data_IF_102473991646
#
_entry.id   IF_102473991646
#
_cell.length_a   1.000
_cell.length_b   1.000
_cell.length_c   1.000
_cell.angle_alpha   90.00
_cell.angle_beta   90.00
_cell.angle_gamma   90.00
#
_symmetry.space_group_name_H-M   'P 1'
#
loop_
_entity.id
_entity.type
_entity.pdbx_description
1 polymer ?
#
# COMPACT_ATOMS: atom_id res chain seq x y z
N UNK A 1 -41.56 -40.65 -18.66
CA UNK A 1 -41.14 -40.29 -17.26
C UNK A 1 -39.67 -39.50 -17.53
N UNK A 2 -38.82 -39.47 -18.22
CA UNK A 2 -37.62 -39.27 -18.86
C UNK A 2 -37.44 -37.67 -19.02
N UNK A 3 -38.54 -36.90 -19.12
CA UNK A 3 -39.18 -35.37 -19.17
C UNK A 3 -38.73 -34.84 -17.96
N UNK A 4 -39.37 -35.38 -16.90
CA UNK A 4 -39.17 -34.65 -15.42
C UNK A 4 -37.84 -34.90 -14.67
N UNK A 5 -37.67 -36.05 -15.09
CA UNK A 5 -35.74 -36.05 -14.84
C UNK A 5 -35.16 -35.08 -15.17
N UNK A 6 -34.99 -35.02 -16.79
CA UNK A 6 -34.11 -33.98 -17.61
C UNK A 6 -34.51 -32.77 -16.77
N UNK A 7 -36.11 -31.91 -16.85
CA UNK A 7 -36.32 -31.03 -16.10
C UNK A 7 -36.37 -30.86 -14.86
N UNK A 8 -35.77 -31.69 -14.01
CA UNK A 8 -35.36 -31.60 -12.42
C UNK A 8 -33.64 -31.40 -12.51
N UNK A 9 -33.18 -32.18 -13.44
CA UNK A 9 -31.56 -31.88 -13.43
C UNK A 9 -31.05 -30.15 -14.19
N UNK A 10 -31.89 -29.98 -14.94
CA UNK A 10 -32.10 -28.71 -15.82
C UNK A 10 -32.16 -27.51 -14.57
N UNK A 11 -33.04 -27.58 -13.31
CA UNK A 11 -33.07 -26.67 -12.43
C UNK A 11 -32.29 -26.75 -11.14
N UNK A 12 -31.64 -27.69 -10.90
CA UNK A 12 -30.39 -28.11 -10.11
C UNK A 12 -29.36 -27.37 -10.61
N UNK A 13 -28.94 -27.46 -12.25
CA UNK A 13 -27.85 -26.97 -12.49
C UNK A 13 -28.03 -25.32 -12.68
N UNK A 14 -29.39 -24.83 -12.45
CA UNK A 14 -29.58 -23.46 -12.60
C UNK A 14 -29.21 -22.67 -11.72
N UNK A 15 -29.49 -23.77 -10.81
CA UNK A 15 -29.65 -23.06 -9.21
C UNK A 15 -28.02 -22.86 -8.99
N UNK A 16 -27.05 -23.81 -9.13
CA UNK A 16 -25.94 -23.77 -8.95
C UNK A 16 -25.22 -22.46 -9.64
N UNK A 17 -25.41 -22.69 -10.73
CA UNK A 17 -24.84 -21.77 -11.44
C UNK A 17 -25.68 -20.02 -10.93
N UNK A 18 -26.63 -19.38 -10.59
CA UNK A 18 -26.93 -18.55 -10.02
C UNK A 18 -26.77 -18.43 -8.85
N UNK A 19 -26.78 -19.44 -8.11
CA UNK A 19 -26.49 -19.46 -6.13
C UNK A 19 -24.95 -19.02 -6.01
N UNK A 20 -24.00 -19.77 -6.92
CA UNK A 20 -22.88 -19.77 -6.66
C UNK A 20 -21.93 -19.05 -7.50
N UNK A 21 -21.91 -20.06 -8.72
CA UNK A 21 -21.01 -19.17 -10.05
C UNK A 21 -21.36 -17.45 -10.30
N UNK A 22 -22.45 -17.18 -9.82
CA UNK A 22 -23.09 -16.07 -10.81
C UNK A 22 -22.16 -14.59 -9.17
N UNK A 23 -22.89 -15.34 -8.12
CA UNK A 23 -21.91 -14.61 -7.29
C UNK A 23 -21.01 -14.67 -7.19
N UNK A 24 -19.66 -15.85 -7.39
CA UNK A 24 -18.44 -15.81 -7.19
C UNK A 24 -17.77 -15.28 -8.36
N UNK A 25 -18.39 -15.22 -9.40
CA UNK A 25 -17.82 -14.22 -10.63
C UNK A 25 -17.86 -12.70 -10.35
N UNK A 26 -19.28 -12.02 -9.77
CA UNK A 26 -19.55 -10.91 -9.38
C UNK A 26 -18.20 -10.40 -8.11
N UNK A 27 -18.04 -11.61 -7.65
CA UNK A 27 -17.13 -11.16 -6.45
C UNK A 27 -15.45 -11.02 -6.75
N UNK A 28 -15.25 -11.65 -7.71
CA UNK A 28 -13.89 -11.46 -8.54
C UNK A 28 -13.77 -10.50 -9.53
N UNK A 29 -14.52 -10.30 -10.29
CA UNK A 29 -14.49 -9.11 -10.79
C UNK A 29 -14.94 -7.86 -10.18
N UNK A 30 -15.43 -7.80 -9.00
CA UNK A 30 -15.18 -6.67 -8.19
C UNK A 30 -13.79 -5.95 -8.35
N UNK A 31 -14.08 -4.70 -8.46
CA UNK A 31 -12.72 -3.61 -8.51
C UNK A 31 -12.13 -3.18 -7.19
N UNK A 32 -13.13 -3.34 -6.74
CA UNK A 32 -12.64 -3.44 -4.90
C UNK A 32 -11.58 -4.16 -4.44
N UNK A 33 -11.31 -5.16 -4.84
CA UNK A 33 -10.65 -6.31 -4.66
C UNK A 33 -9.22 -6.27 -5.33
N UNK A 34 -9.50 -5.99 -6.69
CA UNK A 34 -8.66 -5.25 -7.46
C UNK A 34 -7.35 -4.43 -7.17
N UNK A 35 -7.95 -3.43 -6.18
CA UNK A 35 -7.36 -2.47 -5.86
C UNK A 35 -6.30 -2.56 -4.52
N UNK A 36 -5.97 -3.57 -4.23
CA UNK A 36 -4.91 -3.65 -2.83
C UNK A 36 -3.62 -4.36 -3.18
N UNK A 37 -3.21 -4.78 -4.67
CA UNK A 37 -2.29 -5.15 -4.87
C UNK A 37 -1.41 -4.04 -5.90
N UNK A 38 -1.40 -2.74 -5.33
CA UNK A 38 -0.29 -2.16 -6.42
C UNK A 38 0.52 -2.75 -6.06
N UNK A 39 1.36 -3.11 -6.74
CA UNK A 39 2.67 -3.88 -6.67
C UNK A 39 3.60 -2.33 -6.72
N UNK A 40 4.47 -2.46 -5.66
CA UNK A 40 5.46 -0.69 -5.55
C UNK A 40 6.09 -0.99 -6.87
N UNK A 41 6.06 0.54 -7.93
CA UNK A 41 6.79 0.32 -8.87
C UNK A 41 8.76 0.22 -8.50
N UNK A 42 9.21 -0.55 -9.23
CA UNK A 42 10.79 -0.79 -8.58
C UNK A 42 11.13 0.42 -7.99
N UNK A 43 11.69 0.66 -6.86
CA UNK A 43 11.91 1.75 -6.06
C UNK A 43 13.13 2.19 -6.40
N UNK A 44 13.55 3.28 -7.62
CA UNK A 44 14.66 3.98 -8.13
C UNK A 44 15.45 4.30 -6.06
N UNK A 45 16.12 3.65 -6.10
CA UNK A 45 17.31 4.08 -5.04
C UNK A 45 18.07 5.19 -5.38
N UNK A 46 17.81 6.36 -5.07
CA UNK A 46 18.33 7.56 -5.07
C UNK A 46 19.38 7.91 -4.23
N UNK A 47 20.06 8.67 -4.27
CA UNK A 47 21.25 9.14 -3.23
C UNK A 47 21.77 10.36 -3.30
N UNK A 48 20.89 10.77 -4.10
CA UNK A 48 21.20 12.52 -4.01
C UNK A 48 20.27 13.64 -4.48
N UNK A 49 19.66 13.62 -2.85
CA UNK A 49 18.33 14.36 -2.38
C UNK A 49 18.31 15.52 -1.80
N UNK A 50 17.04 16.31 -2.62
CA UNK A 50 16.66 17.65 -1.81
C UNK A 50 15.97 17.07 -0.71
N UNK A 51 15.31 16.55 -0.80
CA UNK A 51 14.56 15.75 0.09
C UNK A 51 15.20 14.36 1.07
N UNK A 52 15.24 14.26 2.56
CA UNK A 52 15.72 13.45 2.87
C UNK A 52 14.73 12.71 4.21
N UNK A 53 14.49 11.58 3.87
CA UNK A 53 13.82 10.18 4.88
C UNK A 53 14.62 9.57 5.88
N UNK A 54 14.09 9.82 7.15
CA UNK A 54 14.71 8.81 8.31
C UNK A 54 14.28 8.39 8.86
N UNK A 55 14.19 6.87 8.65
CA UNK A 55 13.33 5.77 9.62
C UNK A 55 13.98 5.40 10.83
N UNK A 56 13.48 5.60 12.62
CA UNK A 56 13.86 4.87 13.47
C UNK A 56 12.35 4.37 13.60
N UNK A 57 12.42 3.02 13.94
CA UNK A 57 11.59 1.96 14.85
C UNK A 57 12.22 1.36 15.70
N UNK A 58 11.09 0.80 16.49
CA UNK A 58 11.37 -0.02 17.50
C UNK A 58 9.96 -1.01 17.54
N UNK A 59 10.20 -2.27 18.24
CA UNK A 59 9.15 -3.31 18.66
C UNK A 59 7.78 -2.44 18.33
N UNK A 60 6.84 -1.45 18.87
CA UNK A 60 5.91 -1.23 18.67
C UNK A 60 5.35 0.27 17.85
N UNK A 61 6.37 0.49 17.01
CA UNK A 61 6.26 1.39 15.42
C UNK A 61 7.66 2.05 15.64
N UNK A 62 7.34 2.84 14.36
CA UNK A 62 8.76 4.12 14.13
C UNK A 62 8.06 5.46 14.27
N UNK A 63 9.12 5.98 13.93
CA UNK A 63 8.76 7.59 13.34
C UNK A 63 9.91 7.49 11.94
N UNK A 64 9.29 8.59 11.16
CA UNK A 64 9.56 8.97 9.88
C UNK A 64 9.57 10.42 9.60
N UNK A 65 11.20 10.41 9.67
CA UNK A 65 11.13 12.11 9.64
C UNK A 65 11.70 12.63 8.16
N UNK A 66 10.69 13.42 7.58
CA UNK A 66 10.74 14.07 6.25
C UNK A 66 11.34 15.22 5.87
N UNK A 67 12.65 15.52 5.57
CA UNK A 67 13.32 16.92 5.76
C UNK A 67 13.34 17.09 4.43
N UNK A 68 13.16 18.32 3.50
CA UNK A 68 12.94 19.49 2.76
C UNK A 68 13.58 20.47 2.26
N UNK A 69 14.39 20.64 1.41
CA UNK A 69 15.25 22.15 1.28
C UNK A 69 14.40 23.30 0.43
N UNK A 70 13.99 22.96 -0.73
CA UNK A 70 13.19 23.57 -1.61
C UNK A 70 11.34 23.55 -1.31
N UNK A 71 11.00 22.19 -2.15
CA UNK A 71 9.42 21.96 -2.08
C UNK A 71 9.57 21.37 -1.10
N UNK A 72 7.95 21.45 -0.35
CA UNK A 72 7.56 20.57 0.75
C UNK A 72 6.95 19.84 0.00
N UNK A 73 7.02 18.37 0.18
CA UNK A 73 6.70 16.84 -0.47
C UNK A 73 5.38 16.84 0.26
N UNK A 74 4.13 16.42 -0.36
CA UNK A 74 2.94 15.82 -0.20
C UNK A 74 3.25 14.13 0.02
N UNK A 75 2.93 13.42 1.13
CA UNK A 75 3.38 12.33 1.60
C UNK A 75 1.93 11.85 1.00
N UNK A 76 1.78 11.18 0.06
CA UNK A 76 0.86 9.87 -0.64
C UNK A 76 0.34 8.74 0.28
N UNK A 77 0.92 8.00 0.84
CA UNK A 77 1.24 7.50 1.19
C UNK A 77 2.53 6.84 2.24
N UNK A 78 2.11 5.45 3.13
CA UNK A 78 3.24 4.91 3.69
C UNK A 78 3.01 3.64 3.87
N UNK A 79 4.12 2.44 3.29
CA UNK A 79 3.98 0.93 3.24
C UNK A 79 5.03 0.59 4.00
N UNK A 80 4.64 -0.29 4.94
CA UNK A 80 5.56 -1.34 5.46
C UNK A 80 5.91 -2.11 4.63
N UNK A 81 6.99 -2.95 4.90
CA UNK A 81 7.29 -4.43 4.79
C UNK A 81 6.72 -5.38 5.38
N UNK A 82 6.00 -6.30 5.08
CA UNK A 82 6.16 -7.89 5.71
C UNK A 82 5.77 -9.05 5.03
N UNK A 83 6.35 -10.15 6.00
CA UNK A 83 5.79 -11.27 5.24
C UNK A 83 6.04 -11.14 3.70
N UNK A 84 6.90 -10.66 3.13
CA UNK A 84 7.58 -10.47 1.65
C UNK A 84 7.06 -9.80 1.08
N UNK A 85 5.56 -9.15 1.46
CA UNK A 85 5.31 -8.03 0.57
C UNK A 85 4.88 -6.36 1.21
N UNK A 86 4.46 -5.82 0.67
CA UNK A 86 4.51 -4.16 1.19
C UNK A 86 3.27 -4.20 1.21
N UNK A 87 2.83 -3.32 2.59
CA UNK A 87 1.13 -3.42 3.11
C UNK A 87 1.01 -1.93 3.65
N UNK A 88 -0.22 -1.60 3.24
CA UNK A 88 -0.25 0.44 3.70
C UNK A 88 -0.02 0.13 5.13
N UNK A 89 0.94 0.99 5.61
CA UNK A 89 0.89 1.44 6.79
C UNK A 89 -0.21 1.75 8.01
N UNK A 90 -0.08 1.97 9.05
CA UNK A 90 -1.33 2.34 9.87
C UNK A 90 -0.21 3.53 10.41
N UNK A 91 -0.85 4.58 10.29
CA UNK A 91 0.31 6.20 10.62
C UNK A 91 -0.36 7.16 10.89
N UNK A 92 0.31 8.05 11.74
CA UNK A 92 -0.50 9.58 12.22
C UNK A 92 0.31 10.54 11.80
N UNK A 93 0.31 11.25 11.06
CA UNK A 93 0.83 12.67 11.36
C UNK A 93 0.88 13.12 12.63
N UNK A 94 2.09 13.22 13.35
CA UNK A 94 2.39 14.18 14.38
C UNK A 94 2.60 16.05 14.19
N UNK A 95 3.84 16.19 13.42
CA UNK A 95 4.13 17.89 13.30
C UNK A 95 4.38 18.12 12.02
N UNK A 96 4.46 19.33 11.49
CA UNK A 96 5.54 19.92 10.69
C UNK A 96 5.88 21.01 11.44
N UNK A 97 7.46 21.38 11.50
CA UNK A 97 7.83 22.30 11.39
C UNK A 97 9.14 22.79 10.74
N UNK A 98 9.22 23.32 10.50
CA UNK A 98 10.51 24.30 9.42
C UNK A 98 11.21 22.67 8.57
N UNK A 99 10.79 23.19 7.47
CA UNK A 99 11.54 21.91 6.44
C UNK A 99 11.43 20.62 6.92
N UNK A 100 10.55 19.96 7.79
CA UNK A 100 10.23 18.79 7.84
C UNK A 100 8.81 18.47 8.39
N UNK A 101 8.55 17.41 7.81
CA UNK A 101 7.16 16.24 8.58
C UNK A 101 7.71 15.41 9.03
N UNK A 102 6.60 14.97 9.85
CA UNK A 102 7.10 13.98 10.84
C UNK A 102 5.55 13.05 10.98
N UNK A 103 5.82 11.63 11.08
CA UNK A 103 4.86 10.57 11.13
C UNK A 103 5.48 9.40 11.83
N UNK A 104 4.19 9.09 12.58
CA UNK A 104 4.34 7.94 13.64
C UNK A 104 3.57 6.79 12.84
N UNK A 105 4.47 5.93 12.34
CA UNK A 105 4.06 4.36 12.01
C UNK A 105 3.76 3.71 13.05
N UNK A 106 2.89 3.28 13.26
CA UNK A 106 1.93 1.79 13.89
C UNK A 106 2.44 -0.08 13.69
N UNK A 107 3.05 -0.06 14.52
CA UNK A 107 3.46 -1.78 14.61
C UNK A 107 4.94 -1.88 14.04
N UNK A 108 6.09 -2.92 14.35
CA UNK A 108 6.98 -3.10 13.83
C UNK A 108 7.06 -3.69 12.39
N UNK A 109 7.73 -2.79 11.95
CA UNK A 109 8.17 -2.73 10.35
C UNK A 109 9.79 -2.40 9.87
N UNK A 110 10.31 -3.36 9.60
CA UNK A 110 12.11 -3.71 9.45
C UNK A 110 12.51 -2.69 8.47
N UNK A 111 11.53 -2.09 7.19
CA UNK A 111 12.06 -1.27 6.15
C UNK A 111 10.05 -0.68 5.99
N UNK A 112 10.38 0.50 5.28
CA UNK A 112 9.52 0.97 4.99
C UNK A 112 9.59 1.77 3.71
N UNK A 113 8.36 1.68 3.02
CA UNK A 113 8.33 2.44 1.65
C UNK A 113 7.34 4.23 1.83
N UNK A 114 7.89 4.93 1.46
CA UNK A 114 7.34 6.46 1.50
C UNK A 114 7.44 6.91 0.26
N UNK A 115 5.88 6.92 -0.30
CA UNK A 115 5.41 7.53 -1.59
C UNK A 115 4.77 9.06 -1.45
N UNK A 116 6.06 9.58 -2.33
CA UNK A 116 5.93 11.47 -2.22
C UNK A 116 5.38 12.12 -3.59
N UNK A 117 4.71 13.04 -3.40
CA UNK A 117 4.39 13.88 -4.38
C UNK A 117 5.59 15.10 -4.55
N UNK A 118 6.30 15.16 -5.27
CA UNK A 118 7.14 16.62 -5.31
C UNK A 118 6.54 16.75 -6.53
N UNK A 119 6.13 18.47 -6.70
CA UNK A 119 5.60 19.52 -7.69
C UNK A 119 5.06 18.71 -8.44
N UNK A 120 4.22 17.89 -8.56
CA UNK A 120 3.82 16.74 -9.76
C UNK A 120 3.77 15.74 -9.89
N UNK A 121 5.03 15.24 -9.31
CA UNK A 121 5.84 13.96 -9.73
C UNK A 121 5.43 13.10 -8.72
N UNK A 122 5.93 11.77 -8.51
CA UNK A 122 5.77 10.61 -7.58
C UNK A 122 6.75 10.22 -7.46
N UNK A 123 7.36 10.00 -6.24
CA UNK A 123 8.58 9.43 -5.84
C UNK A 123 8.10 8.53 -5.18
N UNK A 124 8.85 7.04 -4.51
CA UNK A 124 9.19 6.18 -4.13
C UNK A 124 10.29 6.33 -3.34
N UNK A 125 10.70 6.23 -2.13
CA UNK A 125 11.65 5.92 -0.83
C UNK A 125 11.15 4.96 -0.29
N UNK A 126 12.23 3.95 -0.77
CA UNK A 126 12.53 2.50 0.65
C UNK A 126 13.44 2.64 1.40
N UNK A 127 13.34 2.92 2.96
CA UNK A 127 14.05 3.32 3.86
C UNK A 127 13.83 1.86 4.97
N UNK A 128 15.42 1.16 5.39
CA UNK A 128 15.72 0.62 6.23
C UNK A 128 15.35 1.01 7.39
N UNK A 129 14.99 0.31 8.77
CA UNK A 129 14.87 0.60 10.06
C UNK A 129 16.56 1.50 10.42
N UNK A 130 16.63 2.89 10.92
CA UNK A 130 17.13 2.82 11.52
C UNK A 130 18.68 3.49 10.16
N UNK A 131 17.63 3.70 9.19
CA UNK A 131 19.10 4.08 8.42
C UNK A 131 17.97 5.73 7.45
N UNK A 132 18.54 6.16 6.21
CA UNK A 132 18.28 7.20 5.65
C UNK A 132 18.02 6.85 4.31
N UNK A 133 17.17 7.50 3.45
CA UNK A 133 16.79 8.02 2.33
C UNK A 133 17.08 8.94 1.35
N UNK A 134 17.40 9.39 0.79
CA UNK A 134 17.35 10.03 -0.43
C UNK A 134 16.73 10.67 -1.48
N UNK A 135 15.85 11.47 -2.03
CA UNK A 135 15.11 11.66 -2.77
C UNK A 135 15.19 13.20 -3.71
N UNK A 136 15.42 13.20 -5.11
CA UNK A 136 15.72 14.25 -6.38
C UNK A 136 14.47 14.53 -7.04
#
# INVERSE_FOLDING_TARGET
MKGISDFVAFLIILVIIVGIILPLGLFLLNPYYQSQQSEPQNPQIINNGLITITYVSNNKGGIVNITYSTVEPEVIEIYNYSNGIWVKANYSFLSSCKNSLIYKVCGYAPEIDVELNIAGRIYYATVSYGSTAKVT
#
